data_IF_706423120780
#
_entry.id   IF_706423120780
#
_cell.length_a   1.000
_cell.length_b   1.000
_cell.length_c   1.000
_cell.angle_alpha   90.00
_cell.angle_beta   90.00
_cell.angle_gamma   90.00
#
_symmetry.space_group_name_H-M   'P 1'
#
loop_
_entity.id
_entity.type
_entity.pdbx_description
1 polymer ?
#
# COMPACT_ATOMS: atom_id res chain seq x y z
N UNK A 1 15.28 -11.54 -10.59
CA UNK A 1 16.41 -10.47 -10.27
C UNK A 1 16.69 -10.79 -8.69
N UNK A 2 17.31 -12.17 -8.14
CA UNK A 2 17.72 -11.57 -6.66
C UNK A 2 18.69 -10.70 -6.30
N UNK A 3 18.75 -9.49 -6.55
CA UNK A 3 19.78 -8.20 -5.99
C UNK A 3 19.12 -8.41 -4.49
N UNK A 4 19.80 -8.73 -3.54
CA UNK A 4 19.34 -8.39 -2.17
C UNK A 4 19.73 -6.91 -1.93
N UNK A 5 20.75 -6.13 -2.45
CA UNK A 5 21.07 -4.68 -2.53
C UNK A 5 20.45 -4.12 -2.78
N UNK A 6 19.33 -4.32 -3.81
CA UNK A 6 18.12 -3.29 -4.67
C UNK A 6 17.09 -3.31 -3.61
N UNK A 7 16.79 -4.87 -3.31
CA UNK A 7 15.68 -4.99 -1.81
C UNK A 7 16.39 -4.35 -0.93
N UNK A 8 17.46 -4.23 -0.02
CA UNK A 8 17.76 -3.38 0.63
C UNK A 8 17.16 -1.83 0.51
N UNK A 9 17.44 -1.41 -0.95
CA UNK A 9 17.81 0.01 -1.14
C UNK A 9 16.10 0.67 -0.88
N UNK A 10 15.14 -0.66 -1.65
CA UNK A 10 13.58 -0.33 -1.63
C UNK A 10 13.19 -0.34 -0.27
N UNK A 11 13.62 -0.89 0.35
CA UNK A 11 12.93 -1.27 2.19
C UNK A 11 13.58 0.27 3.04
N UNK A 12 14.63 0.17 2.63
CA UNK A 12 15.86 1.74 3.05
C UNK A 12 14.86 2.97 2.95
N UNK A 13 14.72 3.21 1.34
CA UNK A 13 13.89 4.12 0.93
C UNK A 13 12.53 4.38 1.57
N UNK A 14 11.69 3.24 1.50
CA UNK A 14 10.44 3.28 1.76
C UNK A 14 10.51 3.60 3.29
N UNK A 15 11.22 2.86 4.13
CA UNK A 15 11.06 3.34 5.59
C UNK A 15 11.31 4.88 6.14
N UNK A 16 12.31 5.13 5.07
CA UNK A 16 12.54 6.70 5.14
C UNK A 16 11.26 7.75 4.99
N UNK A 17 10.82 7.25 3.65
CA UNK A 17 10.18 8.00 3.36
C UNK A 17 8.93 7.86 4.66
N UNK A 18 8.03 7.09 5.14
CA UNK A 18 6.81 6.92 6.01
C UNK A 18 7.30 7.42 7.39
N UNK A 19 9.19 7.64 7.51
CA UNK A 19 9.57 7.94 8.87
C UNK A 19 9.53 9.87 8.74
N UNK A 20 9.67 10.01 7.87
CA UNK A 20 9.50 11.60 7.45
C UNK A 20 7.63 11.83 7.16
N UNK A 21 7.38 11.16 6.45
CA UNK A 21 5.45 11.36 6.41
C UNK A 21 5.05 11.86 7.80
N UNK A 22 5.98 10.62 8.72
CA UNK A 22 5.25 11.01 10.39
C UNK A 22 5.91 12.13 11.24
N UNK A 23 7.36 12.75 10.58
CA UNK A 23 7.67 13.54 11.08
C UNK A 23 6.78 14.48 10.84
N UNK A 24 6.38 14.92 9.48
CA UNK A 24 5.54 15.81 8.84
C UNK A 24 4.35 16.36 9.75
N UNK A 25 3.56 15.24 10.61
CA UNK A 25 2.52 15.84 10.96
C UNK A 25 2.54 16.71 12.09
N UNK A 26 3.89 17.29 12.45
CA UNK A 26 4.20 18.16 13.59
C UNK A 26 3.62 19.65 12.75
N UNK A 27 4.10 19.29 11.07
CA UNK A 27 4.29 20.91 10.68
C UNK A 27 3.08 21.40 10.58
N UNK A 28 1.93 20.37 10.37
CA UNK A 28 0.32 20.76 9.79
C UNK A 28 0.04 21.57 10.72
N UNK A 29 -1.20 22.81 10.46
CA UNK A 29 -1.60 23.72 11.28
C UNK A 29 -2.63 23.26 12.12
N UNK A 30 -3.95 21.88 11.43
CA UNK A 30 -4.58 21.14 12.46
C UNK A 30 -4.24 19.71 12.32
N UNK A 31 -4.59 18.69 13.34
CA UNK A 31 -4.16 17.48 13.45
C UNK A 31 -4.96 16.98 12.96
N UNK A 32 -4.67 15.61 11.71
CA UNK A 32 -4.99 15.05 11.03
C UNK A 32 -6.12 13.55 12.01
N UNK A 33 -7.45 13.79 11.67
CA UNK A 33 -8.80 12.68 12.30
C UNK A 33 -7.96 11.33 12.69
N UNK A 34 -8.13 10.97 14.16
CA UNK A 34 -7.66 9.91 14.44
C UNK A 34 -8.00 8.66 13.66
N UNK A 35 -7.02 7.58 13.51
CA UNK A 35 -7.60 6.34 12.43
C UNK A 35 -8.22 5.63 13.39
N UNK A 36 -9.26 4.68 12.78
CA UNK A 36 -10.30 3.64 13.59
C UNK A 36 -9.42 2.96 14.51
N UNK A 37 -9.33 2.43 15.71
CA UNK A 37 -8.64 2.01 16.72
C UNK A 37 -7.35 0.61 15.83
N UNK A 38 -8.44 -0.38 15.32
CA UNK A 38 -8.50 -1.29 15.03
C UNK A 38 -7.11 -1.14 13.86
N UNK A 39 -7.22 0.06 13.12
CA UNK A 39 -6.32 0.13 12.33
C UNK A 39 -4.91 0.50 12.85
N UNK A 40 -4.76 1.11 14.17
CA UNK A 40 -3.51 1.18 14.77
C UNK A 40 -3.14 -0.08 14.99
N UNK A 41 -3.48 -1.21 15.50
CA UNK A 41 -3.37 -2.40 15.81
C UNK A 41 -1.75 -2.83 14.80
N UNK A 42 -0.65 -2.95 15.37
CA UNK A 42 0.39 -2.93 14.67
C UNK A 42 0.36 -2.52 13.16
N UNK A 43 -0.06 -1.17 13.50
CA UNK A 43 -0.45 -0.12 12.34
C UNK A 43 1.75 0.21 11.56
N UNK A 44 1.50 -0.39 9.92
CA UNK A 44 2.95 -0.56 9.10
C UNK A 44 3.20 -1.64 9.17
N UNK A 45 2.87 -2.52 9.97
CA UNK A 45 3.68 -3.96 9.92
C UNK A 45 2.71 -4.57 8.94
N UNK A 46 3.31 -5.37 7.98
CA UNK A 46 2.69 -6.95 7.56
C UNK A 46 1.69 -7.85 8.49
N UNK A 47 0.92 -7.95 8.21
CA UNK A 47 0.18 -8.56 9.35
C UNK A 47 -1.15 -7.74 9.87
N UNK A 48 -0.71 -6.61 9.73
CA UNK A 48 -2.05 -5.45 10.34
C UNK A 48 -3.29 -5.05 9.51
N UNK A 49 -4.16 -5.16 10.15
CA UNK A 49 -5.83 -4.19 10.06
C UNK A 49 -5.46 -3.64 8.73
N UNK A 50 -4.55 -2.54 8.60
CA UNK A 50 -4.62 -1.55 8.25
C UNK A 50 -3.61 -2.13 6.63
N UNK A 51 -2.83 -3.35 6.94
CA UNK A 51 -2.03 -3.91 5.47
C UNK A 51 -3.34 -4.82 4.79
N UNK A 52 -4.49 -5.58 5.77
CA UNK A 52 -5.42 -6.27 4.75
C UNK A 52 -6.61 -5.24 3.97
N UNK A 53 -6.44 -3.87 4.80
CA UNK A 53 -7.46 -3.02 3.89
C UNK A 53 -6.97 -2.74 2.37
N UNK A 54 -5.17 -2.77 2.82
CA UNK A 54 -4.38 -2.39 1.20
C UNK A 54 -4.77 -3.75 0.53
N UNK A 55 -4.57 -4.71 0.93
CA UNK A 55 -4.60 -5.95 0.08
C UNK A 55 -6.04 -6.30 -0.23
N UNK A 56 -7.43 -5.82 0.38
CA UNK A 56 -8.69 -6.07 -0.11
C UNK A 56 -8.33 -4.81 -1.27
N UNK A 57 -8.13 -3.72 -0.93
CA UNK A 57 -8.03 -2.47 -2.31
C UNK A 57 -7.43 -2.84 -3.15
N UNK A 58 -6.00 -3.99 -3.55
CA UNK A 58 -6.03 -4.17 -4.85
C UNK A 58 -6.27 -5.29 -5.66
N UNK A 59 -7.58 -6.49 -4.56
CA UNK A 59 -8.31 -7.80 -5.28
C UNK A 59 -9.53 -7.00 -5.72
N UNK A 60 -9.92 -5.41 -5.15
CA UNK A 60 -11.54 -4.71 -5.77
C UNK A 60 -11.07 -4.62 -7.11
N UNK A 61 -12.47 -5.37 -7.73
CA UNK A 61 -13.95 -5.55 -7.23
C UNK A 61 -14.03 -6.98 -6.88
N UNK A 62 -12.83 -7.77 -7.12
CA UNK A 62 -12.85 -9.21 -6.57
C UNK A 62 -13.05 -9.45 -5.59
N UNK A 63 -13.05 -10.63 -4.68
CA UNK A 63 -13.10 -10.67 -3.09
C UNK A 63 -11.52 -11.14 -3.08
N UNK A 64 -11.25 -10.80 -2.22
CA UNK A 64 -9.57 -11.52 -0.89
C UNK A 64 -10.46 -12.63 -0.45
N UNK A 65 -9.68 -13.37 -1.12
CA UNK A 65 -9.41 -14.98 0.27
C UNK A 65 -8.50 -15.41 1.05
N UNK A 66 -8.55 -16.10 1.76
CA UNK A 66 -7.22 -16.30 2.55
C UNK A 66 -6.00 -17.12 1.54
N UNK A 67 -6.57 -18.01 0.48
CA UNK A 67 -5.69 -18.39 -0.37
C UNK A 67 -4.87 -17.51 -0.84
N UNK A 68 -5.69 -16.50 -1.67
CA UNK A 68 -4.67 -15.69 -2.61
C UNK A 68 -3.95 -14.80 -1.53
N UNK A 69 -4.23 -14.13 -0.45
CA UNK A 69 -3.47 -13.20 0.19
C UNK A 69 -2.60 -14.14 0.40
N UNK A 70 -2.50 -15.70 0.90
CA UNK A 70 -1.14 -16.18 0.97
C UNK A 70 -0.29 -16.35 0.06
N UNK A 71 -0.57 -16.22 -1.47
CA UNK A 71 0.46 -16.12 -2.44
C UNK A 71 1.26 -15.09 -2.24
N UNK A 72 0.57 -13.78 -1.49
CA UNK A 72 1.73 -12.72 -1.14
C UNK A 72 2.25 -13.10 -0.67
N UNK A 73 1.57 -13.14 1.04
CA UNK A 73 2.01 -13.59 2.65
C UNK A 73 2.71 -14.68 2.82
N UNK A 74 3.32 -15.33 2.15
CA UNK A 74 3.38 -16.45 2.43
C UNK A 74 3.91 -17.26 3.52
N UNK A 75 4.52 -16.84 4.60
CA UNK A 75 4.88 -16.90 5.69
C UNK A 75 3.35 -16.47 6.81
N UNK A 76 2.91 -15.55 6.31
CA UNK A 76 1.34 -15.26 7.20
C UNK A 76 0.36 -17.02 7.78
N UNK A 77 0.12 -16.94 8.76
CA UNK A 77 -0.85 -17.63 9.49
C UNK A 77 -2.02 -17.90 9.28
N UNK A 78 -2.44 -18.78 8.78
CA UNK A 78 -3.97 -19.06 7.55
C UNK A 78 -4.82 -18.29 9.04
N UNK A 79 -5.01 -18.89 10.24
CA UNK A 79 -5.65 -18.59 11.40
C UNK A 79 -5.82 -16.77 11.74
N UNK A 80 -4.57 -16.64 11.51
CA UNK A 80 -4.58 -14.87 11.57
C UNK A 80 -4.83 -14.20 10.89
N UNK A 81 -4.69 -14.88 9.41
CA UNK A 81 -5.48 -14.31 7.87
C UNK A 81 -7.04 -13.94 8.34
N UNK A 82 -7.70 -15.47 8.60
CA UNK A 82 -8.93 -15.09 8.76
C UNK A 82 -9.34 -14.40 9.87
N UNK A 83 -8.71 -14.33 10.98
CA UNK A 83 -9.34 -13.82 12.32
C UNK A 83 -9.56 -12.25 12.06
N UNK A 84 -8.43 -11.81 11.25
CA UNK A 84 -7.92 -9.79 11.26
C UNK A 84 -9.06 -9.85 9.97
N UNK A 85 -9.98 -10.58 9.10
CA UNK A 85 -10.94 -10.42 7.86
C UNK A 85 -12.25 -10.33 8.52
N UNK A 86 -11.90 -11.31 9.59
CA UNK A 86 -13.72 -11.16 10.56
C UNK A 86 -13.52 -9.91 10.90
N UNK A 87 -12.49 -9.70 11.99
CA UNK A 87 -12.05 -8.15 12.65
C UNK A 87 -13.26 -7.09 11.30
N UNK A 88 -12.46 -6.85 10.92
CA UNK A 88 -12.17 -6.07 9.59
C UNK A 88 -13.80 -6.14 8.65
N UNK A 89 -14.56 -7.42 8.88
CA UNK A 89 -16.01 -7.50 8.50
C UNK A 89 -16.93 -6.97 9.90
N UNK A 90 -16.40 -7.40 11.05
CA UNK A 90 -16.89 -6.66 12.15
C UNK A 90 -17.27 -5.29 12.30
N UNK A 91 -16.17 -4.48 11.44
CA UNK A 91 -15.92 -3.24 11.26
C UNK A 91 -17.22 -2.50 10.56
N UNK A 92 -17.96 -3.75 9.44
CA UNK A 92 -17.94 -2.91 8.48
C UNK A 92 -17.48 -2.66 7.33
N UNK A 93 -16.05 -2.78 7.09
CA UNK A 93 -15.28 -2.09 6.18
C UNK A 93 -15.70 -3.11 5.14
N UNK A 94 -15.49 -4.87 5.53
CA UNK A 94 -15.31 -5.69 4.69
C UNK A 94 -16.72 -6.24 4.92
N UNK A 95 -17.03 -6.95 3.64
CA UNK A 95 -18.22 -8.08 3.74
C UNK A 95 -17.81 -9.79 3.20
N UNK A 96 -18.05 -10.32 4.04
CA UNK A 96 -17.87 -11.56 3.41
C UNK A 96 -19.54 -12.60 2.33
N UNK A 97 -18.60 -13.30 1.33
CA UNK A 97 -19.24 -14.00 1.18
C UNK A 97 -18.37 -15.14 0.55
N UNK A 98 -19.02 -16.27 1.02
CA UNK A 98 -18.23 -17.63 1.07
C UNK A 98 -16.99 -17.61 1.96
N UNK A 99 -16.37 -17.82 1.01
CA UNK A 99 -14.86 -17.55 1.29
C UNK A 99 -13.94 -16.51 0.97
N UNK A 100 -14.99 -15.69 0.05
CA UNK A 100 -14.05 -13.95 -0.03
C UNK A 100 -14.29 -13.09 0.82
N UNK A 101 -14.14 -11.99 0.57
CA UNK A 101 -14.17 -10.90 1.66
C UNK A 101 -13.79 -9.67 0.35
N UNK A 102 -14.77 -9.01 0.01
CA UNK A 102 -14.95 -7.51 -0.54
C UNK A 102 -15.04 -6.29 -0.02
N UNK A 103 -14.60 -5.24 -0.51
CA UNK A 103 -15.25 -3.93 0.58
C UNK A 103 -16.38 -3.62 -0.03
N UNK A 104 -17.01 -3.12 1.29
CA UNK A 104 -18.06 -2.29 1.59
C UNK A 104 -18.16 -0.65 0.89
N UNK A 105 -18.89 0.15 0.90
CA UNK A 105 -18.74 1.33 1.12
C UNK A 105 -18.01 2.33 1.53
N UNK A 106 -18.18 1.93 3.29
CA UNK A 106 -17.83 2.54 4.28
C UNK A 106 -16.35 1.45 4.05
N UNK A 107 -15.47 1.12 3.73
CA UNK A 107 -14.11 0.42 3.73
C UNK A 107 -14.09 1.18 2.70
N UNK A 108 -14.84 1.18 1.17
CA UNK A 108 -13.95 2.14 0.26
C UNK A 108 -13.84 3.49 0.64
N UNK A 109 -14.72 4.36 1.74
CA UNK A 109 -14.75 5.61 2.20
C UNK A 109 -13.42 5.91 3.17
N UNK A 110 -13.12 4.73 4.06
CA UNK A 110 -12.13 4.94 4.87
C UNK A 110 -10.80 4.50 4.16
N UNK A 111 -10.31 3.90 3.10
CA UNK A 111 -9.54 3.83 1.95
C UNK A 111 -9.21 5.72 1.59
N UNK A 112 -10.35 6.03 1.16
CA UNK A 112 -10.66 7.08 0.58
C UNK A 112 -10.09 8.29 1.55
N UNK A 113 -10.51 8.02 2.75
CA UNK A 113 -10.13 8.97 3.58
C UNK A 113 -8.64 8.65 4.35
N UNK A 114 -7.92 7.91 4.49
CA UNK A 114 -6.53 7.30 4.51
C UNK A 114 -5.47 7.87 3.23
N UNK A 115 -6.02 7.71 1.77
CA UNK A 115 -4.95 8.35 0.97
C UNK A 115 -5.69 10.28 0.92
N UNK A 116 -6.15 10.52 1.63
CA UNK A 116 -6.36 12.13 1.81
C UNK A 116 -5.48 12.47 2.85
N UNK A 117 -5.52 11.79 3.80
CA UNK A 117 -4.58 12.06 4.44
C UNK A 117 -3.22 12.01 4.24
N UNK A 118 -2.56 10.76 3.58
CA UNK A 118 -1.32 10.66 3.13
C UNK A 118 -0.96 11.93 1.93
N UNK A 119 -1.59 12.05 1.58
CA UNK A 119 -1.61 13.07 0.22
C UNK A 119 -1.55 14.96 1.05
N UNK A 120 -1.87 15.05 2.34
CA UNK A 120 -1.92 16.08 2.72
C UNK A 120 -0.88 15.99 3.74
N UNK A 121 -0.47 15.36 4.19
CA UNK A 121 1.22 15.00 4.62
C UNK A 121 2.28 15.17 3.89
N UNK A 122 2.07 14.45 2.45
CA UNK A 122 3.20 14.99 1.28
C UNK A 122 3.13 16.37 1.30
N UNK A 123 2.28 16.93 1.32
CA UNK A 123 1.81 18.59 1.16
C UNK A 123 2.99 19.49 1.67
N UNK A 124 2.97 18.77 3.07
CA UNK A 124 4.11 19.91 4.16
C UNK A 124 5.12 19.13 4.31
N UNK A 125 5.69 18.18 3.48
CA UNK A 125 7.03 17.85 2.85
C UNK A 125 7.77 18.28 1.97
N UNK A 126 8.76 18.90 2.44
CA UNK A 126 10.07 19.51 1.55
C UNK A 126 10.37 18.32 0.63
N UNK A 127 10.38 18.36 -0.93
CA UNK A 127 10.92 17.54 -2.11
C UNK A 127 12.07 16.96 -1.62
N UNK A 128 12.58 16.04 -1.48
CA UNK A 128 13.87 15.78 -1.13
C UNK A 128 14.83 15.28 -2.19
N UNK A 129 14.62 16.00 -3.12
CA UNK A 129 15.37 16.00 -4.61
C UNK A 129 15.10 16.94 -5.54
N UNK A 130 16.28 17.71 -6.38
CA UNK A 130 15.58 18.95 -7.35
C UNK A 130 14.32 18.00 -8.44
N UNK A 131 13.58 19.08 -8.71
CA UNK A 131 12.21 18.49 -9.37
C UNK A 131 12.79 17.55 -10.44
N UNK A 132 13.62 17.69 -11.30
CA UNK A 132 14.41 17.28 -12.46
C UNK A 132 14.45 15.88 -12.30
N UNK A 133 15.43 15.73 -11.35
CA UNK A 133 16.00 14.45 -10.56
C UNK A 133 14.86 13.81 -10.17
N UNK A 134 13.40 13.88 -9.25
CA UNK A 134 12.52 13.45 -9.33
C UNK A 134 11.73 13.09 -10.10
N UNK A 135 11.87 13.58 -11.38
CA UNK A 135 11.15 13.29 -12.62
C UNK A 135 11.83 11.63 -13.26
N UNK A 136 13.10 11.92 -13.23
CA UNK A 136 13.85 10.99 -13.57
C UNK A 136 14.02 10.00 -12.92
N UNK A 137 14.22 10.06 -11.48
CA UNK A 137 13.77 8.69 -10.71
C UNK A 137 12.44 7.98 -11.08
N UNK A 138 11.22 8.41 -11.08
CA UNK A 138 10.10 8.21 -11.21
C UNK A 138 9.89 7.42 -12.99
N UNK A 139 10.36 8.12 -13.54
CA UNK A 139 10.68 7.43 -15.38
C UNK A 139 12.03 6.20 -15.22
N UNK A 140 12.69 6.08 -14.34
CA UNK A 140 13.28 4.75 -13.91
C UNK A 140 13.02 3.93 -13.40
N UNK A 141 12.06 3.98 -12.27
CA UNK A 141 11.56 3.37 -11.37
C UNK A 141 9.99 2.42 -12.05
N UNK A 142 9.26 3.75 -13.06
CA UNK A 142 8.32 2.94 -14.05
C UNK A 142 8.65 2.23 -14.82
N UNK A 143 9.94 2.39 -15.55
CA UNK A 143 10.86 1.33 -16.41
C UNK A 143 10.98 0.14 -15.71
N UNK A 144 11.47 -0.01 -14.64
CA UNK A 144 11.54 -1.85 -14.08
C UNK A 144 10.23 -1.99 -13.73
N UNK A 145 9.16 -1.05 -13.39
CA UNK A 145 7.96 -2.11 -13.21
C UNK A 145 7.28 -2.25 -14.60
N UNK A 146 7.61 -1.46 -15.57
CA UNK A 146 6.82 -1.95 -17.24
C UNK A 146 7.68 -3.02 -17.38
N UNK A 147 9.03 -3.30 -17.53
CA UNK A 147 9.54 -4.52 -17.92
C UNK A 147 9.33 -5.85 -16.58
N UNK A 148 9.17 -5.57 -15.50
CA UNK A 148 8.58 -6.61 -14.26
C UNK A 148 7.42 -7.04 -14.65
N UNK A 149 6.28 -6.51 -15.35
CA UNK A 149 5.01 -6.58 -15.66
C UNK A 149 5.13 -7.58 -17.03
N UNK A 150 5.87 -7.18 -18.03
CA UNK A 150 6.04 -7.55 -19.35
C UNK A 150 7.57 -8.75 -19.40
N UNK A 151 7.76 -9.22 -18.28
CA UNK A 151 8.65 -10.55 -18.27
C UNK A 151 8.27 -11.63 -18.20
N UNK A 152 8.33 -12.90 -18.90
CA UNK A 152 7.64 -13.87 -19.06
C UNK A 152 8.08 -15.25 -18.08
N UNK A 153 8.82 -15.16 -17.17
CA UNK A 153 9.76 -15.87 -15.92
C UNK A 153 9.18 -15.89 -14.48
N UNK A 154 8.60 -16.69 -14.05
CA UNK A 154 7.79 -16.94 -12.86
C UNK A 154 8.83 -16.69 -11.52
N UNK A 155 8.19 -17.18 -10.48
CA UNK A 155 6.59 -16.28 -10.00
C UNK A 155 6.07 -15.37 -10.38
N UNK A 156 5.22 -15.19 -11.25
CA UNK A 156 5.10 -14.24 -12.05
C UNK A 156 4.99 -12.40 -11.61
N UNK A 157 4.43 -11.67 -12.50
CA UNK A 157 4.37 -10.31 -12.12
C UNK A 157 2.93 -10.07 -11.13
N UNK A 158 2.62 -11.25 -10.80
CA UNK A 158 0.72 -11.32 -10.08
C UNK A 158 0.94 -10.71 -9.31
N UNK A 159 2.04 -10.49 -7.85
CA UNK A 159 1.84 -9.61 -6.87
C UNK A 159 1.84 -8.02 -7.06
N UNK A 160 2.77 -7.67 -8.13
CA UNK A 160 3.01 -6.68 -8.86
C UNK A 160 1.73 -6.15 -10.03
N UNK A 161 1.17 -6.71 -10.58
CA UNK A 161 0.06 -6.67 -11.46
C UNK A 161 -1.19 -5.84 -9.85
N UNK A 162 -0.98 -6.92 -9.21
CA UNK A 162 -2.41 -6.41 -8.07
C UNK A 162 -2.23 -4.99 -7.46
N UNK A 163 -1.31 -5.01 -7.05
CA UNK A 163 -0.51 -3.93 -6.15
C UNK A 163 -0.70 -2.24 -7.22
N UNK A 164 -0.37 -3.20 -8.82
CA UNK A 164 -1.16 -1.68 -9.53
C UNK A 164 -2.29 -1.64 -9.89
N UNK A 165 -3.46 -2.08 -8.94
CA UNK A 165 -4.65 -1.61 -9.14
C UNK A 165 -5.11 -0.42 -8.10
N UNK A 166 -4.11 -0.30 -7.09
CA UNK A 166 -4.05 1.18 -6.62
C UNK A 166 -2.60 1.98 -7.11
N UNK A 167 -2.68 1.81 -7.90
CA UNK A 167 -1.65 2.72 -8.23
C UNK A 167 -2.51 4.37 -8.87
N UNK A 168 -1.57 5.15 -8.05
CA UNK A 168 -2.18 6.35 -8.28
C UNK A 168 -2.28 6.86 -9.70
N UNK A 169 -3.24 8.06 -10.19
CA UNK A 169 -3.63 8.54 -11.51
C UNK A 169 -2.09 8.78 -12.22
N UNK A 170 -1.84 8.84 -13.45
CA UNK A 170 -0.69 9.48 -14.36
C UNK A 170 -0.28 10.51 -13.94
N UNK A 171 -1.26 11.64 -14.03
CA UNK A 171 -1.13 12.88 -12.98
C UNK A 171 -1.15 13.35 -11.92
N UNK A 172 -1.10 12.09 -10.61
CA UNK A 172 -0.65 12.45 -9.34
C UNK A 172 0.23 12.84 -8.81
N UNK A 173 0.81 13.50 -7.91
CA UNK A 173 1.43 13.97 -7.50
C UNK A 173 3.16 13.48 -7.65
N UNK A 174 3.97 13.72 -8.49
CA UNK A 174 5.30 13.11 -8.05
C UNK A 174 5.93 12.38 -7.17
N UNK A 175 5.73 13.45 -6.04
CA UNK A 175 6.16 12.13 -4.93
C UNK A 175 5.47 10.80 -4.30
N UNK A 176 4.05 11.06 -4.15
CA UNK A 176 2.82 10.07 -4.41
C UNK A 176 3.31 9.02 -5.58
N UNK A 177 3.88 9.23 -6.50
CA UNK A 177 3.99 8.37 -7.82
C UNK A 177 5.09 7.54 -6.77
N UNK A 178 6.34 7.80 -6.42
CA UNK A 178 7.31 7.46 -6.50
C UNK A 178 7.48 7.00 -4.88
N UNK A 179 6.92 7.02 -4.12
CA UNK A 179 6.58 6.16 -2.50
C UNK A 179 5.91 5.03 -2.86
N UNK A 180 4.56 5.37 -4.17
CA UNK A 180 3.53 3.70 -4.45
C UNK A 180 4.52 3.33 -5.16
N UNK A 181 5.91 3.46 -5.90
CA UNK A 181 6.82 2.57 -6.69
C UNK A 181 7.64 2.10 -5.89
N UNK A 182 7.87 2.54 -4.86
CA UNK A 182 9.09 1.87 -3.88
C UNK A 182 8.18 1.06 -2.89
N UNK A 183 6.40 0.72 -3.15
CA UNK A 183 5.72 0.11 -2.48
C UNK A 183 5.34 -1.68 -3.25
N UNK A 184 5.83 -1.39 -4.75
CA UNK A 184 5.36 -1.77 -5.80
C UNK A 184 6.55 -3.02 -5.81
#
# INVERSE_FOLDING_TARGET
MRNAEFYNFTQQVQGALYGALFAGQSKLSEPLPALPPLLQVRGGYAESPGWFMVQASEFDPQPLTVANLRVRDIYASERIVAALLELLTGEQWLQRRGDGYSLTQPGRELLAAIRQRTLTLLDVMEAPLPPDDMVRLAHLLGRIIDAALQAETPPGAWCLAHSRHRAPADDAPLFLRITHYFSD
#
